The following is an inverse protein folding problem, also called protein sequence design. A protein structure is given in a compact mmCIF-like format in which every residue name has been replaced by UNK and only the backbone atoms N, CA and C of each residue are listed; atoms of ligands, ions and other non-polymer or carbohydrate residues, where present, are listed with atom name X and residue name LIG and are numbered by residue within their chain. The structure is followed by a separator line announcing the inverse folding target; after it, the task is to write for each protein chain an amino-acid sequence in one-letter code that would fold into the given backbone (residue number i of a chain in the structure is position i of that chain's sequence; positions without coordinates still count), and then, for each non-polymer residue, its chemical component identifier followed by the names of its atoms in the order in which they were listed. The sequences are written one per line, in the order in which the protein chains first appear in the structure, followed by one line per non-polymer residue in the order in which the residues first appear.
data_IF_367058444205
#
_entry.id   IF_367058444205
#
_cell.length_a   1.000
_cell.length_b   1.000
_cell.length_c   1.000
_cell.angle_alpha   90.00
_cell.angle_beta   90.00
_cell.angle_gamma   90.00
#
_symmetry.space_group_name_H-M   'P 1'
#
loop_
_entity.id
_entity.type
_entity.pdbx_description
1 polymer ?
#
# COMPACT_ATOMS: atom_id res chain seq x y z
N UNK A 1 8.65 -5.75 -2.54
CA UNK A 1 7.00 -5.58 -2.90
C UNK A 1 6.05 -6.66 -2.09
N UNK A 2 5.22 -6.03 -0.88
CA UNK A 2 4.50 -6.65 -0.65
C UNK A 2 2.88 -6.10 -0.86
N UNK A 3 2.06 -6.86 -2.22
CA UNK A 3 1.26 -6.64 -2.38
C UNK A 3 -0.26 -6.60 -1.21
N UNK A 4 -1.02 -6.06 -1.55
CA UNK A 4 -2.01 -6.06 -0.70
C UNK A 4 -3.04 -6.31 -0.94
N UNK A 5 -2.93 -7.78 -0.64
CA UNK A 5 -4.28 -8.33 -1.45
C UNK A 5 -5.56 -8.15 -0.91
N UNK A 6 -6.61 -8.32 -2.18
CA UNK A 6 -7.82 -8.29 -1.96
C UNK A 6 -8.26 -9.72 -1.45
N UNK A 7 -9.67 -10.00 -0.98
CA UNK A 7 -10.45 -10.86 -0.75
C UNK A 7 -11.83 -10.94 -2.13
N UNK A 8 -11.76 -11.86 -2.96
CA UNK A 8 -13.11 -12.61 -3.97
C UNK A 8 -13.24 -13.63 -3.94
N UNK A 9 -14.01 -14.08 -4.84
CA UNK A 9 -14.93 -15.10 -4.70
C UNK A 9 -13.69 -16.14 -5.17
N UNK A 10 -13.98 -17.45 -4.66
CA UNK A 10 -12.34 -18.21 -5.20
C UNK A 10 -12.90 -18.92 -6.89
N UNK A 11 -12.24 -19.05 -7.52
CA UNK A 11 -12.45 -19.70 -8.94
C UNK A 11 -11.44 -20.96 -9.26
N UNK A 12 -11.72 -21.44 -10.20
CA UNK A 12 -10.81 -22.24 -11.13
C UNK A 12 -11.47 -21.80 -12.38
N UNK A 13 -10.13 -21.67 -13.26
CA UNK A 13 -9.74 -21.30 -14.46
C UNK A 13 -8.98 -22.29 -15.42
N UNK A 14 -9.41 -22.99 -16.38
CA UNK A 14 -8.78 -23.81 -17.46
C UNK A 14 -8.10 -22.70 -18.42
N UNK A 15 -7.04 -22.58 -18.41
CA UNK A 15 -6.45 -22.10 -19.78
C UNK A 15 -6.03 -23.29 -20.61
N UNK A 16 -6.66 -23.21 -21.81
CA UNK A 16 -6.65 -24.12 -22.74
C UNK A 16 -6.34 -23.06 -23.74
N UNK A 17 -4.94 -23.48 -24.84
CA UNK A 17 -4.73 -23.06 -26.08
C UNK A 17 -5.26 -23.99 -26.95
N UNK A 18 -6.50 -23.73 -27.60
CA UNK A 18 -6.55 -25.06 -28.82
C UNK A 18 -5.80 -24.28 -30.13
N UNK A 19 -4.42 -24.47 -29.82
CA UNK A 19 -3.33 -23.78 -31.00
C UNK A 19 -3.85 -24.84 -32.48
N UNK A 20 -4.72 -25.02 -33.07
CA UNK A 20 -4.64 -26.00 -34.09
C UNK A 20 -3.95 -25.58 -35.51
N UNK A 21 -2.96 -24.29 -35.43
CA UNK A 21 -2.18 -23.70 -36.84
C UNK A 21 -0.76 -24.17 -36.19
N UNK A 22 -0.02 -25.00 -35.39
CA UNK A 22 1.38 -25.35 -35.45
C UNK A 22 1.22 -26.77 -35.78
N UNK A 23 2.10 -27.09 -36.66
CA UNK A 23 2.63 -28.86 -36.82
C UNK A 23 3.94 -29.01 -36.18
N UNK A 24 4.00 -28.70 -34.66
CA UNK A 24 5.00 -29.11 -34.03
C UNK A 24 3.84 -29.47 -33.15
N UNK A 25 4.34 -31.43 -32.62
CA UNK A 25 3.73 -32.15 -32.01
C UNK A 25 4.08 -32.14 -30.20
N UNK A 26 3.96 -30.86 -29.61
CA UNK A 26 3.85 -30.32 -28.68
C UNK A 26 2.51 -29.86 -28.27
N UNK A 27 1.24 -30.81 -27.81
CA UNK A 27 0.31 -30.33 -26.71
C UNK A 27 0.52 -29.57 -26.05
N UNK A 28 0.28 -28.44 -25.39
CA UNK A 28 0.45 -27.78 -24.24
C UNK A 28 -0.57 -28.25 -23.64
N UNK A 29 -0.53 -28.96 -22.37
CA UNK A 29 -1.34 -29.50 -21.12
C UNK A 29 -2.15 -28.52 -20.82
N UNK A 30 -3.23 -28.04 -20.86
CA UNK A 30 -4.59 -27.33 -20.73
C UNK A 30 -4.06 -26.92 -18.83
N UNK A 31 -3.17 -25.91 -18.30
CA UNK A 31 -3.13 -25.71 -16.83
C UNK A 31 -4.34 -25.37 -16.42
N UNK A 32 -4.73 -25.83 -15.08
CA UNK A 32 -5.95 -25.75 -14.36
C UNK A 32 -5.51 -24.49 -13.30
N UNK A 33 -5.44 -23.46 -13.11
CA UNK A 33 -5.51 -22.54 -12.06
C UNK A 33 -6.65 -22.62 -11.12
N UNK A 34 -6.13 -22.92 -9.65
CA UNK A 34 -7.32 -22.47 -8.47
C UNK A 34 -6.69 -21.46 -7.41
N UNK A 35 -7.70 -21.02 -7.69
CA UNK A 35 -7.46 -19.16 -6.99
C UNK A 35 -8.54 -19.82 -5.63
N UNK A 36 -7.69 -19.09 -4.57
CA UNK A 36 -8.85 -19.39 -3.25
C UNK A 36 -9.11 -18.44 -3.31
N UNK A 37 -9.79 -17.47 -4.18
CA UNK A 37 -10.22 -16.04 -3.54
C UNK A 37 -9.16 -14.82 -3.85
N UNK A 38 -8.31 -14.93 -3.52
CA UNK A 38 -7.24 -13.98 -3.30
C UNK A 38 -6.70 -13.20 -5.05
N UNK A 39 -7.02 -11.70 -4.52
CA UNK A 39 -6.88 -10.91 -5.67
C UNK A 39 -5.45 -9.92 -5.68
N UNK A 40 -4.48 -10.07 -6.84
CA UNK A 40 -3.74 -8.44 -6.85
C UNK A 40 -5.02 -7.42 -6.59
N UNK A 41 -4.25 -6.27 -6.44
CA UNK A 41 -4.19 -5.30 -6.24
C UNK A 41 -4.81 -4.56 -7.79
N UNK A 42 -5.86 -3.75 -7.94
CA UNK A 42 -6.12 -2.94 -9.30
C UNK A 42 -4.90 -1.79 -9.32
N UNK A 43 -4.97 -1.80 -10.47
CA UNK A 43 -3.89 -0.27 -10.43
C UNK A 43 -4.55 0.80 -10.22
N UNK A 44 -5.66 1.10 -10.49
CA UNK A 44 -6.52 2.46 -9.56
C UNK A 44 -6.74 2.09 -8.33
N UNK A 45 -6.09 2.86 -7.83
CA UNK A 45 -6.69 2.84 -5.80
C UNK A 45 -7.22 4.36 -5.51
N UNK A 46 -8.61 3.87 -4.50
CA UNK A 46 -9.42 4.70 -4.70
C UNK A 46 -9.33 5.18 -2.93
N UNK A 47 -8.93 6.21 -2.91
CA UNK A 47 -9.14 6.80 -1.25
C UNK A 47 -9.61 8.04 -0.97
N UNK A 48 -10.27 7.72 0.12
CA UNK A 48 -11.58 9.09 0.63
C UNK A 48 -10.27 10.02 1.09
N UNK A 49 -10.27 11.85 0.35
CA UNK A 49 -9.47 12.94 0.42
C UNK A 49 -9.96 13.25 2.03
N UNK A 50 -8.84 13.51 2.53
CA UNK A 50 -8.62 13.73 3.86
C UNK A 50 -8.22 15.65 3.67
N UNK A 51 -8.88 16.47 4.51
CA UNK A 51 -8.60 17.85 4.51
C UNK A 51 -8.49 18.60 6.10
N UNK A 52 -7.49 19.63 5.80
CA UNK A 52 -7.79 20.75 7.43
C UNK A 52 -7.02 21.26 7.88
N UNK A 53 -5.40 20.08 7.73
CA UNK A 53 -4.00 20.26 8.65
C UNK A 53 -3.27 21.09 7.93
N UNK A 54 -2.88 20.76 6.32
CA UNK A 54 -2.58 21.10 5.51
C UNK A 54 -2.95 21.09 4.27
N UNK A 55 -2.85 22.32 3.28
CA UNK A 55 -4.18 22.37 1.61
C UNK A 55 -3.54 20.99 1.13
N UNK A 56 -2.42 20.20 1.01
CA UNK A 56 -2.19 19.15 -0.09
C UNK A 56 -1.74 18.05 1.04
N UNK A 57 -2.90 18.17 2.44
CA UNK A 57 -2.64 16.57 3.33
C UNK A 57 -3.29 15.33 2.34
N UNK A 58 -2.31 14.52 2.43
CA UNK A 58 -2.42 13.35 1.85
C UNK A 58 -3.64 12.33 2.56
N UNK A 59 -4.30 11.45 2.22
CA UNK A 59 -5.34 10.61 3.20
C UNK A 59 -3.87 9.29 3.81
N UNK A 60 -4.18 9.24 5.38
CA UNK A 60 -3.73 8.48 5.86
C UNK A 60 -3.65 6.98 5.72
N UNK A 61 -4.41 6.37 4.70
CA UNK A 61 -4.81 5.45 4.15
C UNK A 61 -4.18 4.81 2.75
N UNK A 62 -3.81 6.25 2.27
CA UNK A 62 -3.19 6.16 1.13
C UNK A 62 -1.86 6.05 1.23
N UNK A 63 -1.24 6.29 2.53
CA UNK A 63 0.29 6.26 3.16
C UNK A 63 0.21 5.13 3.80
N UNK A 64 -0.26 4.50 4.26
CA UNK A 64 -0.19 3.19 4.71
C UNK A 64 -0.03 2.19 3.55
N UNK A 65 -1.21 2.26 2.86
CA UNK A 65 -0.92 1.14 1.49
C UNK A 65 0.33 1.52 0.99
N UNK A 66 0.54 2.73 0.70
CA UNK A 66 2.11 2.51 0.26
C UNK A 66 3.15 1.98 0.90
N UNK A 67 3.17 2.43 2.48
CA UNK A 67 4.63 2.11 3.08
C UNK A 67 4.15 0.13 3.57
N UNK A 68 3.01 -0.02 3.17
CA UNK A 68 2.83 -2.08 3.74
C UNK A 68 3.17 -2.30 2.44
N UNK A 69 3.21 -1.33 1.20
CA UNK A 69 3.21 -2.57 0.02
C UNK A 69 5.14 -2.16 -0.56
N UNK A 70 5.79 -1.80 -0.22
CA UNK A 70 7.00 -1.32 0.08
C UNK A 70 7.85 -1.29 0.70
N UNK A 71 8.03 -1.40 2.12
CA UNK A 71 8.63 -1.87 3.22
C UNK A 71 8.13 -2.77 4.08
N UNK A 72 8.78 -3.16 5.01
CA UNK A 72 8.57 -4.08 6.01
C UNK A 72 8.60 -3.51 7.20
N UNK A 73 7.64 -4.36 8.19
CA UNK A 73 8.04 -3.74 9.46
C UNK A 73 9.44 -3.42 9.77
N UNK A 74 9.31 -2.05 10.93
CA UNK A 74 10.72 -1.60 11.51
C UNK A 74 11.77 -1.73 10.21
N UNK A 75 11.48 -1.31 8.74
CA UNK A 75 12.64 -0.65 8.22
C UNK A 75 11.76 0.99 7.95
N UNK A 76 12.89 2.04 8.01
CA UNK A 76 13.21 3.52 8.24
C UNK A 76 12.11 3.67 6.61
N UNK A 77 11.69 5.16 6.69
CA UNK A 77 10.98 6.07 5.67
C UNK A 77 11.03 7.19 6.16
N UNK A 78 11.52 7.60 5.08
CA UNK A 78 12.07 9.42 5.00
C UNK A 78 10.67 10.25 4.07
N UNK A 79 10.61 11.32 4.43
CA UNK A 79 9.96 12.21 3.92
C UNK A 79 10.24 13.22 4.20
N UNK A 80 10.94 13.69 3.21
CA UNK A 80 11.86 15.12 3.05
C UNK A 80 10.82 16.44 3.09
N UNK A 81 9.38 16.34 2.88
CA UNK A 81 8.94 17.26 3.06
C UNK A 81 7.60 17.28 3.75
N UNK A 82 7.93 16.50 4.77
CA UNK A 82 6.18 15.62 5.62
C UNK A 82 4.95 16.70 5.54
N UNK A 83 4.64 17.90 5.77
CA UNK A 83 4.07 18.83 5.67
C UNK A 83 3.00 18.65 7.50
N UNK A 84 1.80 18.06 7.26
CA UNK A 84 1.03 17.63 8.57
C UNK A 84 1.85 16.15 9.12
N UNK A 85 3.05 15.72 8.57
CA UNK A 85 2.97 14.32 9.25
C UNK A 85 2.53 13.27 8.85
N UNK A 86 1.54 13.19 7.85
CA UNK A 86 0.29 11.60 7.72
C UNK A 86 1.25 11.06 7.19
N UNK A 87 2.25 10.77 6.68
CA UNK A 87 3.85 10.23 6.86
C UNK A 87 4.24 8.96 7.60
N UNK A 88 4.02 10.21 8.49
CA UNK A 88 4.83 9.48 10.26
C UNK A 88 3.93 8.53 11.07
N UNK A 89 2.53 9.63 10.75
CA UNK A 89 1.50 8.68 11.74
C UNK A 89 0.99 7.10 10.74
N UNK A 90 1.71 7.13 9.84
CA UNK A 90 1.41 6.06 8.77
C UNK A 90 2.14 4.70 9.20
N UNK A 91 3.15 5.49 9.54
CA UNK A 91 4.64 4.73 10.29
C UNK A 91 4.68 4.28 11.08
N UNK A 92 3.71 5.23 12.24
CA UNK A 92 3.62 4.38 13.32
C UNK A 92 2.43 3.50 13.27
N UNK A 93 1.89 3.45 13.09
CA UNK A 93 0.18 2.85 12.67
C UNK A 93 1.03 0.90 12.43
N UNK A 94 1.81 1.06 11.40
CA UNK A 94 2.28 -0.05 10.51
C UNK A 94 3.43 0.04 11.08
N UNK A 95 4.05 -0.06 12.04
CA UNK A 95 5.40 -0.43 12.75
C UNK A 95 6.45 -0.14 12.25
N UNK A 96 6.83 1.08 11.79
CA UNK A 96 7.83 2.00 10.70
C UNK A 96 8.40 2.46 11.42
N UNK A 97 9.87 2.62 11.46
CA UNK A 97 10.72 3.81 11.97
C UNK A 97 10.59 4.65 11.10
N UNK A 98 10.17 6.08 11.53
CA UNK A 98 10.38 7.50 10.47
C UNK A 98 11.14 8.41 10.37
N UNK A 99 11.84 8.87 9.62
CA UNK A 99 12.32 10.27 9.65
C UNK A 99 11.70 11.23 8.53
N UNK A 100 11.53 12.57 9.49
CA UNK A 100 10.44 13.44 9.18
C UNK A 100 11.36 14.71 8.47
N UNK A 101 11.05 15.60 7.90
CA UNK A 101 11.77 16.71 7.33
C UNK A 101 10.86 17.76 7.03
N UNK A 102 10.51 19.20 7.91
CA UNK A 102 9.41 19.99 7.50
C UNK A 102 9.71 21.63 7.39
N UNK A 103 9.99 22.39 6.35
CA UNK A 103 10.88 24.08 6.89
C UNK A 103 9.53 24.68 7.55
N UNK A 104 8.99 24.43 7.22
CA UNK A 104 7.68 25.56 8.00
C UNK A 104 7.78 24.86 9.42
N UNK A 105 8.21 25.72 10.68
CA UNK A 105 7.66 25.26 11.76
C UNK A 105 6.76 25.46 12.38
N UNK A 106 5.59 25.66 11.78
CA UNK A 106 4.08 25.96 12.11
C UNK A 106 3.71 24.08 11.75
N UNK A 107 3.88 24.08 10.33
CA UNK A 107 3.76 22.49 10.07
C UNK A 107 4.33 21.16 10.79
N UNK A 108 5.88 21.22 10.66
CA UNK A 108 6.56 20.79 12.26
C UNK A 108 5.96 20.48 13.09
N UNK A 109 5.25 21.27 13.70
CA UNK A 109 4.70 21.35 15.23
C UNK A 109 3.27 20.70 15.38
N UNK A 110 2.60 21.11 14.30
CA UNK A 110 1.29 20.17 14.05
C UNK A 110 1.73 18.17 13.71
N UNK A 111 2.82 18.31 12.68
CA UNK A 111 3.48 16.66 12.30
C UNK A 111 3.74 16.11 13.56
N UNK A 112 4.55 16.75 14.52
CA UNK A 112 4.96 16.17 15.93
C UNK A 112 3.76 16.08 16.90
N UNK A 113 2.99 16.65 16.96
CA UNK A 113 1.76 16.35 17.81
C UNK A 113 1.11 15.55 17.49
N UNK A 114 0.64 15.55 15.89
CA UNK A 114 -0.05 14.15 15.62
C UNK A 114 0.79 12.86 15.61
N UNK A 115 1.89 12.76 15.21
CA UNK A 115 2.84 11.80 15.51
C UNK A 115 3.03 10.74 17.07
N UNK A 116 2.99 11.97 17.99
CA UNK A 116 2.90 11.98 19.53
C UNK A 116 1.88 11.19 19.73
N UNK A 117 0.96 11.55 19.10
CA UNK A 117 -0.40 11.41 19.76
C UNK A 117 -0.56 9.83 19.38
N UNK A 118 -0.33 9.53 18.23
CA UNK A 118 -0.29 8.11 17.43
C UNK A 118 0.51 7.29 17.89
N UNK A 119 1.61 7.63 18.56
CA UNK A 119 2.38 6.18 19.64
C UNK A 119 2.01 6.42 20.92
N UNK A 120 1.25 7.16 21.17
CA UNK A 120 0.32 7.28 22.37
C UNK A 120 -0.70 6.70 22.70
N UNK A 121 -1.06 6.33 20.80
CA UNK A 121 -2.22 5.98 20.90
C UNK A 121 -2.37 4.05 20.66
N UNK A 122 -1.20 3.98 20.41
CA UNK A 122 -0.52 2.78 20.06
C UNK A 122 -0.05 1.53 21.29
N UNK A 123 -1.16 0.43 21.70
CA UNK A 123 -0.77 -0.48 22.52
C UNK A 123 0.44 -1.23 22.36
#
# INVERSE_FOLDING_TARGET
YNPQMTVGKPYKAKQGYVGEYLNAGNCFKPVVTVNAGKRYPVSVQNFKIETGLHPTQKPLALCEYLIKTYTNEHETVLDNCMGSGTTGVACINTKRDFIGIELSKKYFEIAKNRIEAAMNSTP
#
